data_IF_571042288545
#
_entry.id   IF_571042288545
#
_cell.length_a   1.000
_cell.length_b   1.000
_cell.length_c   1.000
_cell.angle_alpha   90.00
_cell.angle_beta   90.00
_cell.angle_gamma   90.00
#
_symmetry.space_group_name_H-M   'P 1'
#
loop_
_entity.id
_entity.type
_entity.pdbx_description
1 polymer ?
#
# COMPACT_ATOMS: atom_id res chain seq x y z
N UNK A 1 14.61 -11.63 -5.03
CA UNK A 1 15.09 -10.44 -4.38
C UNK A 1 14.99 -9.30 -5.18
N UNK A 2 14.42 -8.42 -5.31
CA UNK A 2 14.76 -6.93 -6.00
C UNK A 2 15.15 -6.07 -4.88
N UNK A 3 15.93 -5.21 -5.45
CA UNK A 3 16.14 -3.87 -4.09
C UNK A 3 16.33 -3.13 -5.03
N UNK A 4 15.72 -1.86 -4.50
CA UNK A 4 15.30 -0.62 -4.78
C UNK A 4 14.02 -0.05 -4.90
N UNK A 5 13.44 -0.75 -5.05
CA UNK A 5 11.88 -0.36 -4.85
C UNK A 5 11.48 0.86 -4.28
N UNK A 6 10.33 1.50 -4.81
CA UNK A 6 9.90 2.33 -4.30
C UNK A 6 9.33 2.38 -2.66
N UNK A 7 9.06 0.95 -2.65
CA UNK A 7 8.52 -0.12 -0.86
C UNK A 7 10.17 0.40 -0.40
N UNK A 8 11.23 -0.06 -0.56
CA UNK A 8 12.68 -0.06 0.02
C UNK A 8 13.15 1.33 0.23
N UNK A 9 12.61 2.08 -0.82
CA UNK A 9 13.28 3.72 -0.60
C UNK A 9 12.58 4.39 0.64
N UNK A 10 10.77 4.31 0.20
CA UNK A 10 10.10 5.02 1.17
C UNK A 10 10.46 4.62 2.83
N UNK A 11 10.24 3.09 2.96
CA UNK A 11 11.06 2.56 4.10
C UNK A 11 11.69 3.02 4.92
N UNK A 12 12.87 2.90 3.81
CA UNK A 12 14.48 2.86 4.42
C UNK A 12 14.96 4.68 4.77
N UNK A 13 14.64 5.38 3.76
CA UNK A 13 15.34 6.37 3.44
C UNK A 13 13.89 7.63 4.38
N UNK A 14 13.07 7.28 3.87
CA UNK A 14 11.88 8.41 4.22
C UNK A 14 11.18 7.69 5.63
N UNK A 15 11.63 6.97 6.06
CA UNK A 15 11.09 5.95 7.35
C UNK A 15 9.72 5.66 7.52
N UNK A 16 8.79 5.74 6.53
CA UNK A 16 7.43 5.34 6.59
C UNK A 16 6.78 3.94 6.69
N UNK A 17 6.64 3.74 7.67
CA UNK A 17 6.89 2.06 8.76
C UNK A 17 5.55 1.38 7.53
N UNK A 18 4.71 2.08 7.14
CA UNK A 18 3.48 1.70 7.00
C UNK A 18 3.80 1.50 4.44
N UNK A 19 4.79 0.63 4.13
CA UNK A 19 5.28 1.22 2.67
C UNK A 19 4.40 -0.62 1.97
N UNK A 20 4.07 -0.30 1.27
CA UNK A 20 3.31 -1.31 0.89
C UNK A 20 2.81 -1.57 -1.00
N UNK A 21 3.87 -2.76 -1.14
CA UNK A 21 3.18 -2.86 -3.32
C UNK A 21 2.51 -3.71 -3.02
N UNK A 22 0.80 -3.85 -4.16
CA UNK A 22 0.30 -4.91 -4.42
C UNK A 22 -0.02 -5.50 -5.88
N UNK A 23 0.35 -6.62 -5.77
CA UNK A 23 0.37 -6.92 -7.19
C UNK A 23 -1.09 -7.60 -7.30
N UNK A 24 -2.23 -7.19 -8.22
CA UNK A 24 -3.42 -7.47 -8.48
C UNK A 24 -3.29 -8.91 -9.34
N UNK A 25 -5.20 -9.12 -9.62
CA UNK A 25 -5.12 -10.43 -10.53
C UNK A 25 -4.23 -10.32 -11.80
N UNK A 26 -4.24 -10.87 -12.58
CA UNK A 26 -4.44 -12.71 -11.63
C UNK A 26 -2.88 -13.33 -12.15
N UNK A 27 -2.77 -14.59 -11.88
CA UNK A 27 -1.74 -15.16 -11.37
C UNK A 27 -1.07 -15.72 -12.20
N UNK A 28 -1.13 -15.44 -14.13
CA UNK A 28 -0.98 -15.81 -15.08
C UNK A 28 -1.67 -16.41 -16.17
N UNK A 29 -3.15 -16.39 -16.13
CA UNK A 29 -3.72 -17.01 -17.02
C UNK A 29 -3.54 -15.82 -18.29
N UNK A 30 -4.14 -14.38 -17.84
CA UNK A 30 -4.26 -13.27 -18.42
C UNK A 30 -3.10 -12.45 -18.07
N UNK A 31 -2.47 -12.23 -17.02
CA UNK A 31 -1.49 -11.33 -16.82
C UNK A 31 -1.48 -10.19 -17.09
N UNK A 32 -1.09 -9.60 -17.84
CA UNK A 32 -1.32 -8.21 -18.14
C UNK A 32 -2.05 -7.67 -18.97
N UNK A 33 -2.83 -8.82 -19.51
CA UNK A 33 -3.72 -8.73 -20.37
C UNK A 33 -5.17 -9.31 -19.94
N UNK A 34 -5.53 -8.41 -18.45
CA UNK A 34 -6.53 -8.94 -17.68
C UNK A 34 -7.74 -8.52 -18.65
N UNK A 35 -9.11 -9.27 -18.41
CA UNK A 35 -9.95 -9.35 -18.98
C UNK A 35 -11.29 -7.77 -19.17
N UNK A 36 -11.50 -6.75 -19.61
CA UNK A 36 -11.83 -5.67 -19.24
C UNK A 36 -13.22 -5.46 -18.13
N UNK A 37 -13.87 -6.68 -18.51
CA UNK A 37 -15.12 -7.50 -16.93
C UNK A 37 -14.12 -7.71 -15.76
N UNK A 38 -12.47 -7.88 -15.65
CA UNK A 38 -12.16 -8.04 -14.29
C UNK A 38 -11.74 -6.89 -13.73
N UNK A 39 -12.37 -5.21 -14.24
CA UNK A 39 -11.67 -4.44 -13.89
C UNK A 39 -12.42 -4.40 -12.51
N UNK A 40 -13.57 -4.05 -12.65
CA UNK A 40 -14.60 -3.72 -11.49
C UNK A 40 -14.22 -4.56 -9.93
N UNK A 41 -14.58 -6.23 -10.44
CA UNK A 41 -14.33 -6.83 -9.37
C UNK A 41 -12.70 -7.08 -9.17
N UNK A 42 -11.91 -6.78 -9.36
CA UNK A 42 -10.00 -6.45 -8.79
C UNK A 42 -10.19 -4.97 -8.02
N UNK A 43 -10.98 -4.20 -8.48
CA UNK A 43 -11.01 -2.51 -7.79
C UNK A 43 -11.67 -3.26 -6.73
N UNK A 44 -12.84 -3.48 -6.50
CA UNK A 44 -13.74 -3.68 -5.09
C UNK A 44 -12.98 -4.63 -4.24
N UNK A 45 -11.97 -5.59 -4.91
CA UNK A 45 -11.66 -6.59 -3.46
C UNK A 45 -10.28 -5.54 -2.87
N UNK A 46 -9.76 -5.23 -4.28
CA UNK A 46 -8.78 -4.09 -3.70
C UNK A 46 -8.91 -2.89 -2.55
N UNK A 47 -10.35 -2.17 -2.86
CA UNK A 47 -10.41 -1.50 -2.07
C UNK A 47 -11.01 -2.18 -0.56
N UNK A 48 -11.41 -2.98 -0.58
CA UNK A 48 -11.91 -3.87 0.78
C UNK A 48 -10.69 -4.11 1.44
N UNK A 49 -9.52 -4.42 0.73
CA UNK A 49 -8.27 -4.58 1.28
C UNK A 49 -7.73 -3.57 1.69
N UNK A 50 -7.61 -2.14 0.67
CA UNK A 50 -7.33 -1.14 1.54
C UNK A 50 -7.67 -0.88 2.96
N UNK A 51 -9.25 -0.79 2.61
CA UNK A 51 -10.16 -0.38 3.96
C UNK A 51 -9.79 -0.62 5.39
N UNK A 52 -9.84 -2.00 5.11
CA UNK A 52 -9.01 -3.24 6.04
C UNK A 52 -7.57 -2.47 6.40
N UNK A 53 -6.43 -2.55 5.61
CA UNK A 53 -5.59 -1.79 5.57
C UNK A 53 -5.48 -0.36 7.11
N UNK A 54 -6.45 0.63 6.01
CA UNK A 54 -6.35 1.97 6.53
C UNK A 54 -6.63 1.97 8.20
N UNK A 55 -7.61 0.85 8.34
CA UNK A 55 -8.28 0.83 9.60
C UNK A 55 -7.31 0.48 10.61
N UNK A 56 -6.69 -0.50 10.13
CA UNK A 56 -5.40 -1.25 11.07
C UNK A 56 -4.14 -0.36 11.03
N UNK A 57 -4.27 0.69 10.58
CA UNK A 57 -2.67 1.44 10.63
C UNK A 57 -3.50 2.58 11.09
N UNK A 58 -4.89 3.27 11.22
CA UNK A 58 -5.20 3.89 11.90
C UNK A 58 -5.33 3.61 13.37
N UNK A 59 -5.79 2.47 13.79
CA UNK A 59 -5.32 1.77 15.20
C UNK A 59 -4.36 1.81 16.16
N UNK A 60 -3.08 1.28 14.83
CA UNK A 60 -1.55 1.55 15.53
C UNK A 60 -1.34 2.57 15.16
N UNK A 61 -1.21 3.54 15.02
CA UNK A 61 -0.95 5.16 14.93
C UNK A 61 -1.55 5.67 16.50
N UNK A 62 -2.60 5.61 16.21
CA UNK A 62 -3.34 6.55 17.90
C UNK A 62 -3.38 5.82 18.56
N UNK A 63 -3.30 4.28 18.59
CA UNK A 63 -3.07 3.49 19.90
C UNK A 63 -1.66 3.59 20.37
N UNK A 64 -0.68 4.09 19.83
CA UNK A 64 0.35 4.38 20.20
C UNK A 64 1.19 5.74 20.73
N UNK A 65 -0.24 6.81 21.11
CA UNK A 65 -0.12 7.89 22.13
C UNK A 65 0.31 9.16 21.16
N UNK A 66 0.15 9.10 19.88
CA UNK A 66 0.14 10.44 19.31
C UNK A 66 1.83 10.73 19.01
N UNK A 67 2.86 9.87 19.14
CA UNK A 67 3.70 10.27 19.32
C UNK A 67 4.79 9.23 18.47
N UNK A 68 4.88 8.97 16.96
CA UNK A 68 5.82 8.72 15.77
C UNK A 68 5.41 9.58 14.66
N UNK A 69 5.76 11.00 14.36
CA UNK A 69 5.93 11.37 13.08
C UNK A 69 5.63 11.21 11.82
N UNK A 70 4.25 11.58 11.70
CA UNK A 70 4.04 11.95 10.25
C UNK A 70 5.46 13.03 10.45
N UNK A 71 6.71 12.70 9.30
CA UNK A 71 7.68 13.56 9.03
C UNK A 71 7.08 14.55 7.95
N UNK A 72 6.62 16.15 8.07
CA UNK A 72 6.22 16.99 7.25
C UNK A 72 7.22 17.54 5.93
N UNK A 73 7.02 16.11 5.13
CA UNK A 73 7.32 16.56 3.62
C UNK A 73 6.80 17.18 3.05
N UNK A 74 6.50 18.90 3.42
CA UNK A 74 5.44 19.89 3.04
C UNK A 74 6.19 21.09 3.51
N UNK A 75 7.94 21.18 3.10
CA UNK A 75 8.68 21.87 2.82
C UNK A 75 9.58 22.18 2.17
N UNK A 76 9.56 22.53 0.54
CA UNK A 76 10.29 23.16 -0.18
C UNK A 76 9.78 24.57 -0.46
#
# INVERSE_FOLDING_TARGET
VASGSSIDWTYGALNITFSYGVELRDTGTFGFLLPADQIIPTGEETLAALSALLRYIENHVYASGGARTVAPCLHR
#
